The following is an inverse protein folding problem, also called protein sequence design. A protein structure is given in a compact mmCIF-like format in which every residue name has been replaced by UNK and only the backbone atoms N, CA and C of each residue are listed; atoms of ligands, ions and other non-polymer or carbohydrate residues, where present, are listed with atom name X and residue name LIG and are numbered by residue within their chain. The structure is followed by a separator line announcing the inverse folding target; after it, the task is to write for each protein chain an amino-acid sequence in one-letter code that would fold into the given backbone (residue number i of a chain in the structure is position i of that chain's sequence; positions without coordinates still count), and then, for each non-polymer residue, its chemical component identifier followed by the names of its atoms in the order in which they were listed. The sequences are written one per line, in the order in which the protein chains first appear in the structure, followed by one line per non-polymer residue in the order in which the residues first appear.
data_IF_525827704820
#
_entry.id   IF_525827704820
#
_cell.length_a   1.000
_cell.length_b   1.000
_cell.length_c   1.000
_cell.angle_alpha   90.00
_cell.angle_beta   90.00
_cell.angle_gamma   90.00
#
_symmetry.space_group_name_H-M   'P 1'
#
loop_
_entity.id
_entity.type
_entity.pdbx_description
1 polymer ?
#
# COMPACT_ATOMS: atom_id res chain seq x y z
N UNK A 1 -1.09 28.29 -9.84
CA UNK A 1 -0.79 26.64 -10.30
C UNK A 1 -1.03 26.43 -12.03
N UNK A 2 -1.94 26.04 -12.46
CA UNK A 2 -2.04 25.70 -14.35
C UNK A 2 -1.22 26.59 -14.90
N UNK A 3 -0.75 28.04 -14.67
CA UNK A 3 -0.08 28.50 -15.73
C UNK A 3 1.22 28.15 -15.24
N UNK A 4 1.68 28.11 -13.48
CA UNK A 4 3.08 27.67 -13.53
C UNK A 4 3.57 26.39 -13.79
N UNK A 5 2.82 25.39 -13.91
CA UNK A 5 2.75 24.17 -14.35
C UNK A 5 2.93 23.84 -16.01
N UNK A 6 2.24 24.76 -16.66
CA UNK A 6 1.81 25.23 -17.85
C UNK A 6 3.76 25.56 -18.75
N UNK A 7 3.89 26.62 -17.66
CA UNK A 7 5.21 27.19 -17.88
C UNK A 7 6.58 26.54 -17.71
N UNK A 8 6.01 25.21 -17.78
CA UNK A 8 7.70 24.13 -16.93
C UNK A 8 8.22 24.54 -15.91
N UNK A 9 7.30 25.05 -14.69
CA UNK A 9 7.92 25.54 -13.63
C UNK A 9 8.66 24.17 -12.69
N UNK A 10 9.41 24.47 -11.39
CA UNK A 10 10.26 23.37 -10.76
C UNK A 10 9.33 23.18 -9.77
N UNK A 11 9.73 22.18 -8.88
CA UNK A 11 9.19 21.70 -7.67
C UNK A 11 9.11 22.36 -6.72
N UNK A 12 9.87 23.54 -6.61
CA UNK A 12 10.13 24.40 -5.73
C UNK A 12 9.12 25.34 -5.74
N UNK A 13 9.25 26.18 -7.22
CA UNK A 13 8.09 27.34 -7.66
C UNK A 13 6.70 26.36 -7.61
N UNK A 14 6.35 25.48 -7.58
CA UNK A 14 5.11 25.15 -7.03
C UNK A 14 4.36 24.64 -5.70
N UNK A 15 5.73 24.47 -4.79
CA UNK A 15 5.58 24.56 -3.35
C UNK A 15 5.21 25.81 -2.99
N UNK A 16 6.21 26.82 -3.21
CA UNK A 16 6.01 28.40 -2.66
C UNK A 16 4.32 28.50 -3.97
N UNK A 17 3.64 28.60 -4.68
CA UNK A 17 2.22 29.01 -5.33
C UNK A 17 1.62 28.29 -4.10
N UNK A 18 1.54 27.08 -3.85
CA UNK A 18 0.82 26.51 -2.59
C UNK A 18 0.81 26.92 -1.31
N UNK A 19 2.00 27.42 -1.03
CA UNK A 19 2.25 28.16 0.29
C UNK A 19 0.72 28.89 0.54
N UNK A 20 0.33 30.24 -0.71
CA UNK A 20 -0.79 30.93 -0.37
C UNK A 20 -1.91 30.36 0.03
N UNK A 21 -1.95 29.17 -0.31
CA UNK A 21 -3.38 28.39 0.07
C UNK A 21 -3.76 28.76 1.75
N UNK A 22 -4.78 28.92 1.98
CA UNK A 22 -5.75 28.78 3.27
C UNK A 22 -5.79 27.23 3.57
N UNK A 23 -5.48 26.84 4.89
CA UNK A 23 -6.13 25.67 5.31
C UNK A 23 -7.31 25.11 6.02
N UNK A 24 -8.27 24.61 5.41
CA UNK A 24 -9.82 24.75 5.48
C UNK A 24 -9.79 23.80 7.11
N UNK A 25 -8.62 23.19 7.43
CA UNK A 25 -9.00 22.48 9.17
C UNK A 25 -8.10 23.15 10.18
N UNK A 26 -7.74 24.59 9.36
CA UNK A 26 -7.02 25.45 10.46
C UNK A 26 -8.27 25.52 12.09
N UNK A 27 -9.25 25.21 12.29
CA UNK A 27 -9.98 25.45 13.53
C UNK A 27 -9.81 24.02 13.84
N UNK A 28 -9.80 22.65 13.50
CA UNK A 28 -9.57 21.55 14.05
C UNK A 28 -7.75 21.04 13.96
N UNK A 29 -7.04 21.66 13.49
CA UNK A 29 -5.63 21.87 14.06
C UNK A 29 -5.30 22.33 15.47
N UNK A 30 -6.12 23.18 15.94
CA UNK A 30 -5.98 23.80 17.66
C UNK A 30 -6.49 22.55 18.30
N UNK A 31 -7.02 21.34 18.20
CA UNK A 31 -7.32 20.21 18.92
C UNK A 31 -6.08 19.15 18.96
N UNK A 32 -4.80 18.97 18.11
CA UNK A 32 -3.78 18.37 18.36
C UNK A 32 -3.62 16.92 17.35
N UNK A 33 -4.50 17.38 16.24
CA UNK A 33 -4.74 16.51 14.81
C UNK A 33 -3.50 17.18 13.88
N UNK A 34 -2.25 16.46 14.18
CA UNK A 34 -1.40 16.90 12.87
C UNK A 34 -2.15 17.51 11.82
N UNK A 35 -2.13 18.34 11.67
CA UNK A 35 -2.98 18.92 9.90
C UNK A 35 -1.94 18.99 8.76
N UNK A 36 -2.67 18.08 7.53
CA UNK A 36 -2.13 17.87 6.46
C UNK A 36 -3.36 19.45 5.93
N UNK A 37 -2.70 20.23 4.98
CA UNK A 37 -3.80 20.98 4.02
C UNK A 37 -4.23 20.28 2.83
N UNK A 38 -5.37 19.88 3.33
CA UNK A 38 -6.50 19.17 2.05
C UNK A 38 -6.45 20.39 0.48
N UNK A 39 -6.57 21.74 0.72
CA UNK A 39 -6.63 22.28 -0.06
C UNK A 39 -5.38 22.65 -1.29
N UNK A 40 -4.39 22.41 -0.33
CA UNK A 40 -3.38 22.70 -1.47
C UNK A 40 -2.95 20.93 -1.74
N UNK A 41 -3.63 19.82 -1.27
CA UNK A 41 -3.60 18.40 -1.99
C UNK A 41 -4.74 18.64 -3.49
N UNK A 42 -5.98 18.99 -3.35
CA UNK A 42 -6.80 19.18 -3.73
C UNK A 42 -6.42 19.63 -5.22
N UNK A 43 -5.65 21.25 -5.31
CA UNK A 43 -5.40 21.97 -5.74
C UNK A 43 -3.99 21.31 -6.98
N UNK A 44 -3.46 20.98 -6.44
CA UNK A 44 -2.14 20.95 -6.83
C UNK A 44 -2.77 19.56 -7.71
N UNK A 45 -3.27 18.31 -7.21
CA UNK A 45 -3.51 16.79 -7.33
C UNK A 45 -4.26 17.24 -8.84
N UNK A 46 -5.24 17.43 -8.84
CA UNK A 46 -6.20 17.92 -10.03
C UNK A 46 -6.04 18.93 -11.03
N UNK A 47 -4.99 19.31 -10.53
CA UNK A 47 -4.41 20.94 -11.76
C UNK A 47 -3.14 19.74 -12.45
N UNK A 48 -2.89 18.65 -11.39
CA UNK A 48 -1.44 18.33 -12.45
C UNK A 48 -1.76 17.26 -12.77
N UNK A 49 -2.85 16.19 -12.45
CA UNK A 49 -3.19 15.39 -13.48
C UNK A 49 -4.33 15.63 -14.15
N UNK A 50 -5.29 16.59 -14.16
CA UNK A 50 -5.72 17.23 -15.49
C UNK A 50 -4.86 17.96 -16.40
N UNK A 51 -3.41 18.64 -16.38
CA UNK A 51 -2.71 18.47 -17.43
C UNK A 51 -1.80 17.58 -17.69
N UNK A 52 -1.51 16.49 -17.21
CA UNK A 52 -1.02 15.01 -17.37
C UNK A 52 -2.24 14.06 -18.27
N UNK A 53 -3.80 14.50 -18.55
CA UNK A 53 -4.93 13.77 -18.57
C UNK A 53 -4.57 12.75 -20.23
N UNK A 54 -3.53 13.64 -20.94
CA UNK A 54 -3.62 13.36 -22.44
C UNK A 54 -3.35 11.65 -22.77
N UNK A 55 -2.44 11.20 -21.67
CA UNK A 55 -2.08 9.74 -21.66
C UNK A 55 -1.75 9.11 -20.12
N UNK A 56 -1.45 7.55 -20.29
CA UNK A 56 -0.98 7.39 -19.43
C UNK A 56 0.58 7.60 -19.16
N UNK A 57 1.43 7.18 -20.15
CA UNK A 57 2.72 8.08 -20.36
C UNK A 57 2.99 9.90 -20.05
N UNK A 58 1.80 10.67 -19.89
CA UNK A 58 2.01 12.10 -19.85
C UNK A 58 1.43 12.01 -18.28
N UNK A 59 0.30 11.56 -17.60
CA UNK A 59 0.24 11.23 -15.96
C UNK A 59 1.31 10.70 -15.29
N UNK A 60 2.24 9.46 -15.92
CA UNK A 60 3.21 9.19 -15.63
C UNK A 60 4.61 10.16 -15.20
N UNK A 61 4.36 10.82 -15.88
CA UNK A 61 5.79 12.03 -16.35
C UNK A 61 5.60 13.18 -15.63
N UNK A 62 3.77 13.39 -15.42
CA UNK A 62 3.67 14.24 -14.28
C UNK A 62 4.28 14.37 -12.97
N UNK A 63 3.90 12.74 -12.70
CA UNK A 63 3.76 12.39 -11.77
C UNK A 63 5.71 12.34 -11.37
N UNK A 64 6.13 11.72 -11.86
CA UNK A 64 7.35 11.60 -11.54
C UNK A 64 8.14 12.86 -11.79
N UNK A 65 8.02 13.93 -12.72
CA UNK A 65 8.45 15.48 -12.36
C UNK A 65 8.24 16.26 -10.91
N UNK A 66 6.73 15.99 -10.59
CA UNK A 66 6.90 16.54 -9.34
C UNK A 66 6.67 15.90 -7.78
N UNK A 67 7.33 14.35 -7.97
CA UNK A 67 7.43 13.89 -6.72
C UNK A 67 7.54 13.85 -5.45
N UNK A 68 8.64 14.96 -5.54
CA UNK A 68 8.73 15.90 -4.70
C UNK A 68 7.81 16.28 -3.57
N UNK A 69 7.10 17.60 -4.50
CA UNK A 69 5.70 18.18 -4.40
C UNK A 69 5.21 16.47 -3.57
N UNK A 70 4.62 15.81 -4.18
CA UNK A 70 4.19 15.23 -3.92
C UNK A 70 4.53 14.35 -2.38
N UNK A 71 5.62 13.71 -2.36
CA UNK A 71 6.23 13.52 -1.18
C UNK A 71 6.08 14.15 -0.18
N UNK A 72 6.38 15.71 -0.25
CA UNK A 72 6.14 16.34 1.03
C UNK A 72 4.48 16.94 1.36
N UNK A 73 3.45 16.64 0.52
CA UNK A 73 2.14 17.02 0.47
C UNK A 73 1.49 15.33 1.65
N UNK A 74 2.05 14.47 1.08
CA UNK A 74 1.74 12.93 1.43
C UNK A 74 2.51 12.30 2.99
N UNK A 75 2.64 13.42 3.76
CA UNK A 75 3.44 13.16 4.83
C UNK A 75 2.66 12.40 6.07
N UNK A 76 1.26 12.51 6.09
CA UNK A 76 0.18 11.86 6.77
C UNK A 76 -0.09 10.62 6.16
N UNK A 77 -0.71 9.63 6.59
CA UNK A 77 -1.72 8.44 6.11
C UNK A 77 -3.19 9.18 5.77
N UNK A 78 -3.41 10.40 6.12
CA UNK A 78 -4.96 11.24 5.78
C UNK A 78 -4.32 11.71 4.74
N UNK A 79 -3.54 12.31 4.67
CA UNK A 79 -2.53 12.57 3.58
C UNK A 79 -3.10 12.49 2.35
N UNK A 80 -2.13 11.16 2.36
CA UNK A 80 -2.29 10.26 1.41
C UNK A 80 -3.82 9.48 0.75
N UNK A 81 -4.46 9.44 1.63
CA UNK A 81 -5.98 9.13 1.38
C UNK A 81 -6.79 10.46 0.35
N UNK A 82 -6.37 11.62 1.24
CA UNK A 82 -6.97 12.78 0.77
C UNK A 82 -6.50 12.80 -0.79
N UNK A 83 -4.99 12.37 -1.17
CA UNK A 83 -5.05 12.39 -2.54
C UNK A 83 -5.24 11.35 -3.51
N UNK A 84 -5.65 10.00 -2.79
CA UNK A 84 -6.56 9.18 -3.55
C UNK A 84 -7.98 9.40 -3.91
N UNK A 85 -8.79 10.14 -2.95
CA UNK A 85 -9.77 11.11 -3.26
C UNK A 85 -10.05 12.56 -4.52
N UNK A 86 -8.87 12.94 -4.28
CA UNK A 86 -8.54 13.19 -5.43
C UNK A 86 -8.23 13.18 -6.89
N UNK A 87 -7.29 11.79 -6.88
CA UNK A 87 -7.37 11.27 -8.02
C UNK A 87 -8.25 10.57 -8.25
N UNK A 88 -9.16 9.85 -7.47
CA UNK A 88 -11.06 9.49 -7.71
C UNK A 88 -12.09 10.14 -8.35
N UNK A 89 -12.11 11.45 -7.89
CA UNK A 89 -12.95 12.54 -8.20
C UNK A 89 -12.27 12.95 -9.92
N UNK A 90 -11.61 12.94 -10.50
CA UNK A 90 -10.81 13.07 -11.49
C UNK A 90 -11.38 11.74 -12.80
N UNK A 91 -10.65 10.97 -12.04
CA UNK A 91 -10.83 9.32 -12.79
C UNK A 91 -11.76 8.60 -12.48
N UNK A 92 -13.27 9.23 -12.01
CA UNK A 92 -14.26 8.07 -11.61
C UNK A 92 -15.06 7.48 -12.72
N UNK A 93 -14.52 8.15 -14.34
CA UNK A 93 -14.99 7.70 -15.43
C UNK A 93 -14.43 6.64 -15.94
N UNK A 94 -13.08 6.51 -15.15
CA UNK A 94 -11.95 5.69 -16.10
C UNK A 94 -11.21 5.01 -15.30
N UNK A 95 -11.38 3.48 -15.27
CA UNK A 95 -11.49 2.97 -14.33
C UNK A 95 -9.66 2.38 -14.58
N UNK A 96 -9.76 2.31 -15.50
CA UNK A 96 -7.81 1.71 -16.17
C UNK A 96 -7.10 2.67 -15.62
N UNK A 97 -7.47 4.00 -15.54
CA UNK A 97 -6.47 5.01 -15.37
C UNK A 97 -6.26 4.64 -13.53
N UNK A 98 -7.47 4.61 -12.53
CA UNK A 98 -6.91 4.45 -11.45
C UNK A 98 -6.64 3.62 -11.16
N UNK A 99 -6.13 2.33 -11.67
CA UNK A 99 -5.21 1.25 -11.20
C UNK A 99 -4.16 1.44 -11.96
N UNK A 100 -3.65 2.08 -12.98
CA UNK A 100 -2.30 2.57 -13.21
C UNK A 100 -1.70 3.59 -13.00
N UNK A 101 -2.91 4.61 -12.11
CA UNK A 101 -1.89 5.64 -11.36
C UNK A 101 -1.55 5.35 -9.59
N UNK A 102 -2.58 4.41 -9.08
CA UNK A 102 -2.05 3.99 -7.91
C UNK A 102 -1.18 3.06 -7.97
N UNK A 103 -0.70 2.23 -9.10
CA UNK A 103 0.57 1.22 -9.36
C UNK A 103 1.36 2.25 -9.12
N UNK A 104 1.37 3.55 -10.03
CA UNK A 104 2.56 4.56 -10.16
C UNK A 104 2.39 4.94 -9.13
N UNK A 105 1.57 5.05 -8.09
CA UNK A 105 2.27 5.93 -7.02
C UNK A 105 3.08 5.33 -5.24
N UNK A 106 2.03 4.17 -5.93
CA UNK A 106 2.46 3.01 -4.49
C UNK A 106 3.88 2.70 -5.27
N UNK A 107 4.42 2.98 -6.50
CA UNK A 107 6.12 2.28 -7.08
C UNK A 107 6.80 3.37 -6.18
N UNK A 108 6.29 4.78 -6.73
CA UNK A 108 6.94 5.47 -6.17
C UNK A 108 7.28 6.33 -4.69
N UNK A 109 6.76 5.73 -4.17
CA UNK A 109 5.98 6.09 -2.32
C UNK A 109 5.40 6.52 -1.92
N UNK A 110 4.63 7.08 -2.96
CA UNK A 110 3.97 8.78 -2.79
C UNK A 110 2.66 8.46 -1.78
N UNK A 111 2.26 7.13 -1.91
CA UNK A 111 1.24 6.62 -1.24
C UNK A 111 1.42 5.21 -0.22
N UNK A 112 1.49 4.89 0.55
CA UNK A 112 1.77 3.41 0.80
C UNK A 112 0.51 2.12 1.09
N UNK A 113 0.67 1.28 1.00
CA UNK A 113 -0.57 -0.29 0.93
C UNK A 113 -1.73 0.27 1.72
N UNK A 114 -1.08 0.84 3.16
CA UNK A 114 -2.30 1.02 4.55
C UNK A 114 -3.38 2.04 3.69
N UNK A 115 -3.02 3.00 3.02
CA UNK A 115 -3.67 4.15 2.80
C UNK A 115 -4.44 3.20 1.71
N UNK A 116 -4.14 2.85 0.81
CA UNK A 116 -4.83 2.27 -0.05
C UNK A 116 -6.09 1.26 0.12
N UNK A 117 -5.56 0.56 1.16
CA UNK A 117 -6.75 -0.31 1.91
C UNK A 117 -7.86 0.26 2.32
N UNK A 118 -7.33 1.37 3.42
CA UNK A 118 -7.91 2.54 4.17
C UNK A 118 -9.16 3.15 2.73
N UNK A 119 -8.60 3.42 1.73
CA UNK A 119 -9.18 4.32 0.71
C UNK A 119 -10.65 3.39 0.57
N UNK A 120 -10.35 2.37 0.20
CA UNK A 120 -11.11 1.04 -1.14
C UNK A 120 -12.11 0.90 0.49
N UNK A 121 -11.88 0.93 1.31
CA UNK A 121 -13.16 0.33 2.28
C UNK A 121 -13.59 1.70 2.80
N UNK A 122 -13.61 2.97 2.67
CA UNK A 122 -13.93 4.42 2.52
C UNK A 122 -15.28 4.34 2.54
N UNK A 123 -16.09 5.16 3.08
CA UNK A 123 -17.43 5.86 2.65
C UNK A 123 -18.04 5.99 1.40
N UNK A 124 -17.08 7.01 0.99
CA UNK A 124 -16.87 7.29 -0.61
C UNK A 124 -16.95 6.39 -1.94
N UNK A 125 -16.27 5.05 -1.46
CA UNK A 125 -16.06 3.91 -2.38
C UNK A 125 -17.17 3.38 -2.03
N UNK A 126 -18.29 3.43 -1.51
CA UNK A 126 -19.43 2.60 -1.44
C UNK A 126 -20.41 2.33 -2.59
N UNK A 127 -20.43 3.27 -3.60
CA UNK A 127 -20.88 2.93 -4.85
C UNK A 127 -20.36 2.50 -6.07
N UNK A 128 -18.87 2.52 -5.34
CA UNK A 128 -17.94 1.43 -7.00
C UNK A 128 -17.36 0.05 -5.88
N UNK A 129 -17.75 -0.28 -4.86
CA UNK A 129 -17.17 -1.47 -4.30
C UNK A 129 -17.42 -2.87 -4.33
N UNK A 130 -18.51 -2.61 -5.61
CA UNK A 130 -19.00 -3.97 -6.11
C UNK A 130 -18.36 -4.13 -7.65
N UNK A 131 -17.61 -2.99 -8.04
CA UNK A 131 -16.57 -3.19 -9.35
C UNK A 131 -15.81 -3.82 -9.89
N UNK A 132 -14.86 -4.21 -10.34
CA UNK A 132 -14.02 -5.55 -10.45
C UNK A 132 -12.70 -5.12 -10.07
N UNK A 133 -12.32 -3.38 -10.53
CA UNK A 133 -11.27 -2.66 -10.97
C UNK A 133 -10.87 -2.56 -9.26
N UNK A 134 -11.69 -1.93 -8.20
CA UNK A 134 -11.33 -1.87 -6.98
C UNK A 134 -10.53 -2.96 -6.21
N UNK A 135 -11.08 -4.16 -6.64
CA UNK A 135 -10.67 -5.69 -6.01
C UNK A 135 -9.42 -5.78 -6.86
N UNK A 136 -8.99 -5.36 -8.12
CA UNK A 136 -7.75 -5.15 -9.19
C UNK A 136 -6.65 -4.31 -8.61
N UNK A 137 -7.53 -3.09 -8.02
CA UNK A 137 -6.43 -2.32 -6.82
C UNK A 137 -6.14 -2.99 -5.90
N UNK A 138 -6.98 -3.76 -5.11
CA UNK A 138 -6.81 -4.39 -4.04
C UNK A 138 -5.38 -5.72 -4.02
N UNK A 139 -5.77 -6.36 -5.16
CA UNK A 139 -5.03 -7.38 -4.74
C UNK A 139 -3.04 -7.26 -5.56
N UNK A 140 -3.23 -5.75 -6.31
CA UNK A 140 -2.25 -4.89 -7.04
C UNK A 140 -1.67 -4.42 -5.59
N UNK A 141 -1.96 -3.82 -4.91
CA UNK A 141 -1.64 -3.64 -3.35
C UNK A 141 -0.78 -4.46 -2.60
N UNK A 142 -1.44 -5.55 -2.05
CA UNK A 142 -1.37 -6.67 -1.49
C UNK A 142 0.03 -7.49 -2.40
N UNK A 143 -0.11 -7.74 -3.96
CA UNK A 143 0.85 -8.01 -4.52
C UNK A 143 2.18 -7.58 -4.39
N UNK A 144 2.11 -6.46 -4.78
CA UNK A 144 3.38 -5.60 -4.67
C UNK A 144 4.50 -5.75 -3.15
N UNK A 145 3.19 -5.38 -2.20
CA UNK A 145 3.94 -5.64 -0.48
C UNK A 145 4.71 -6.94 -0.25
N UNK A 146 3.47 -8.17 -0.94
CA UNK A 146 4.44 -9.76 -1.03
C UNK A 146 5.79 -9.22 -1.66
N UNK A 147 5.74 -8.64 -2.67
CA UNK A 147 7.14 -9.11 -3.88
C UNK A 147 8.16 -7.96 -2.97
N UNK A 148 7.80 -7.09 -2.83
CA UNK A 148 8.66 -6.21 -1.65
C UNK A 148 9.91 -7.08 -0.61
N UNK A 149 8.68 -7.50 0.46
CA UNK A 149 8.97 -8.58 1.32
C UNK A 149 9.91 -9.75 1.05
N UNK A 150 9.28 -10.32 -0.24
CA UNK A 150 10.60 -11.49 -0.71
C UNK A 150 11.46 -10.92 -1.55
N UNK A 151 11.09 -9.54 -1.54
CA UNK A 151 12.80 -8.98 -2.82
C UNK A 151 14.00 -9.02 -1.50
N UNK A 152 13.41 -7.90 -0.44
CA UNK A 152 14.37 -8.10 0.64
C UNK A 152 15.02 -8.67 1.52
N UNK A 153 14.05 -10.27 1.32
CA UNK A 153 14.47 -11.44 1.85
C UNK A 153 15.04 -12.42 1.50
N UNK A 154 15.24 -12.21 -0.35
CA UNK A 154 16.94 -12.74 -0.97
C UNK A 154 17.67 -11.66 -1.27
N UNK A 155 17.33 -10.15 -0.93
CA UNK A 155 18.98 -9.44 -1.12
C UNK A 155 19.59 -9.93 0.66
N UNK A 156 18.80 -10.16 1.36
CA UNK A 156 19.44 -10.49 2.77
C UNK A 156 20.23 -11.43 3.37
N UNK A 157 19.56 -12.84 2.14
CA UNK A 157 19.91 -13.87 2.18
C UNK A 157 21.43 -13.79 1.71
N UNK A 158 21.15 -13.23 0.56
CA UNK A 158 22.51 -13.28 -0.51
C UNK A 158 23.33 -12.22 0.28
N UNK A 159 23.25 -11.71 1.18
CA UNK A 159 24.31 -10.67 1.76
C UNK A 159 24.75 -11.66 2.79
N UNK A 160 24.35 -12.63 3.50
CA UNK A 160 24.45 -13.48 4.74
C UNK A 160 25.63 -14.47 3.85
N UNK A 161 24.42 -15.39 2.92
CA UNK A 161 26.30 -16.04 2.42
C UNK A 161 26.89 -16.01 2.02
N UNK A 162 27.38 -14.38 1.05
CA UNK A 162 28.37 -13.88 0.66
C UNK A 162 29.43 -13.61 1.68
N UNK A 163 28.59 -13.05 3.38
CA UNK A 163 29.91 -12.97 4.34
C UNK A 163 30.10 -14.33 4.44
N UNK A 164 29.16 -15.22 4.62
CA UNK A 164 29.77 -16.49 5.43
C UNK A 164 30.69 -17.73 4.01
N UNK A 165 31.24 -17.09 2.97
CA UNK A 165 31.82 -18.08 1.69
C UNK A 165 33.33 -16.90 2.20
N UNK A 166 33.17 -15.71 2.36
CA UNK A 166 34.35 -15.50 2.57
C UNK A 166 34.92 -15.19 4.06
N UNK A 167 34.50 -15.68 4.97
CA UNK A 167 35.08 -16.55 6.28
C UNK A 167 35.79 -18.13 6.36
N UNK A 168 34.84 -18.86 5.27
CA UNK A 168 35.17 -19.95 5.40
C UNK A 168 36.29 -20.45 4.38
N UNK A 169 37.14 -19.16 3.48
CA UNK A 169 38.30 -19.30 3.03
C UNK A 169 39.38 -18.98 4.04
N UNK A 170 39.44 -20.01 4.39
CA UNK A 170 41.07 -20.29 5.23
C UNK A 170 41.79 -20.63 4.02
N UNK A 171 42.17 -19.88 2.79
CA UNK A 171 43.19 -19.93 1.75
C UNK A 171 44.60 -19.38 2.52
N UNK A 172 45.05 -20.54 2.41
CA UNK A 172 46.80 -20.61 2.19
C UNK A 172 47.62 -19.30 1.46
N UNK A 173 48.54 -18.81 2.21
CA UNK A 173 49.35 -17.53 1.62
C UNK A 173 49.35 -17.55 0.29
N UNK A 174 49.76 -18.70 -0.48
CA UNK A 174 49.81 -18.89 -2.14
C UNK A 174 48.83 -19.17 -3.46
N UNK A 175 47.44 -18.79 -2.44
CA UNK A 175 46.07 -19.01 -3.35
C UNK A 175 45.70 -16.99 -3.00
N UNK A 176 46.08 -16.42 -2.56
CA UNK A 176 46.42 -15.05 -2.55
C UNK A 176 47.14 -14.40 -3.79
N UNK A 177 48.02 -14.70 -4.30
CA UNK A 177 48.80 -13.91 -5.18
C UNK A 177 48.15 -14.59 -6.57
N UNK A 178 47.45 -15.89 -6.62
CA UNK A 178 47.08 -15.75 -7.86
C UNK A 178 45.61 -14.92 -8.60
N UNK A 179 44.62 -14.73 -7.36
CA UNK A 179 43.19 -13.73 -7.74
C UNK A 179 43.62 -12.17 -7.80
N UNK A 180 44.80 -11.95 -7.68
CA UNK A 180 44.96 -10.43 -7.72
C UNK A 180 44.48 -9.68 -9.20
N UNK A 181 44.77 -10.88 -9.99
CA UNK A 181 44.29 -11.06 -11.41
C UNK A 181 43.27 -10.83 -11.99
N UNK A 182 42.36 -11.28 -11.40
CA UNK A 182 40.86 -11.46 -12.30
C UNK A 182 39.35 -10.46 -10.90
N UNK A 183 39.48 -8.99 -11.53
CA UNK A 183 38.66 -7.95 -10.54
C UNK A 183 37.77 -7.96 -10.76
N UNK A 184 36.78 -8.66 -9.46
CA UNK A 184 35.73 -8.65 -9.80
C UNK A 184 35.28 -8.07 -7.81
N UNK A 185 35.94 -6.72 -8.14
CA UNK A 185 35.95 -6.28 -6.50
C UNK A 185 34.45 -5.97 -5.97
N UNK A 186 33.92 -6.96 -5.56
CA UNK A 186 32.54 -6.66 -4.85
C UNK A 186 32.63 -6.70 -3.44
N UNK A 187 33.46 -5.86 -3.12
CA UNK A 187 33.47 -5.07 -0.92
C UNK A 187 32.44 -5.92 -0.61
N UNK A 188 32.77 -6.58 0.16
CA UNK A 188 32.68 -7.31 1.89
C UNK A 188 31.54 -7.06 2.17
N UNK A 189 29.97 -7.33 2.13
CA UNK A 189 28.99 -6.26 3.00
C UNK A 189 29.31 -6.53 4.22
N UNK A 190 29.47 -5.17 4.68
CA UNK A 190 30.18 -5.37 6.39
C UNK A 190 28.61 -5.51 7.47
N UNK A 191 28.89 -6.32 8.40
CA UNK A 191 27.92 -6.62 9.66
C UNK A 191 27.13 -5.53 9.47
N UNK A 192 27.36 -4.33 9.55
CA UNK A 192 25.91 -2.92 9.79
C UNK A 192 25.42 -3.01 8.08
N UNK A 193 25.92 -3.35 7.01
CA UNK A 193 25.23 -3.50 5.90
C UNK A 193 23.95 -4.56 6.57
N UNK A 194 24.34 -5.51 7.05
CA UNK A 194 23.72 -6.88 6.82
C UNK A 194 22.64 -6.28 7.85
N UNK A 195 22.97 -5.86 9.03
CA UNK A 195 22.05 -5.28 10.55
C UNK A 195 20.80 -4.10 9.50
N UNK A 196 21.46 -2.99 8.98
CA UNK A 196 20.32 -2.27 8.49
C UNK A 196 19.70 -2.97 7.11
N UNK A 197 19.77 -4.02 6.73
CA UNK A 197 19.01 -5.06 6.12
C UNK A 197 18.21 -5.71 6.43
N UNK A 198 18.32 -6.18 7.86
CA UNK A 198 17.32 -6.92 8.58
C UNK A 198 16.39 -5.97 9.00
N UNK A 199 16.55 -5.07 9.67
CA UNK A 199 16.05 -3.93 10.20
C UNK A 199 14.58 -3.52 9.07
N UNK A 200 15.15 -3.31 8.05
CA UNK A 200 14.19 -2.70 6.65
C UNK A 200 13.70 -4.14 6.69
N UNK A 201 13.81 -5.21 6.54
CA UNK A 201 12.92 -7.10 5.85
C UNK A 201 12.00 -6.64 7.69
N UNK A 202 12.78 -6.96 8.45
CA UNK A 202 11.32 -6.44 9.69
C UNK A 202 10.95 -5.59 9.62
N UNK A 203 11.19 -4.77 9.05
CA UNK A 203 10.04 -3.33 8.92
C UNK A 203 8.73 -3.53 7.52
N UNK A 204 9.15 -3.95 6.73
CA UNK A 204 8.63 -4.45 5.35
C UNK A 204 7.66 -5.70 5.80
N UNK A 205 8.06 -6.53 6.73
CA UNK A 205 6.74 -7.74 7.08
C UNK A 205 6.21 -7.39 8.63
N UNK A 206 6.76 -6.33 9.40
CA UNK A 206 5.54 -5.52 9.90
C UNK A 206 4.64 -4.69 9.45
N UNK A 207 4.88 -4.14 8.16
CA UNK A 207 3.72 -3.73 7.11
C UNK A 207 3.41 -4.57 6.61
N UNK A 208 3.72 -5.81 6.03
CA UNK A 208 2.90 -6.62 5.45
C UNK A 208 1.86 -7.28 6.16
N UNK A 209 2.08 -7.50 7.73
CA UNK A 209 1.44 -7.88 8.60
C UNK A 209 0.18 -6.86 8.93
N UNK A 210 0.45 -5.59 9.14
CA UNK A 210 -0.23 -4.97 9.07
C UNK A 210 -1.63 -4.42 8.36
N UNK A 211 -0.99 -4.75 6.93
CA UNK A 211 -2.00 -4.62 5.91
C UNK A 211 -2.95 -5.70 5.68
N UNK A 212 -2.52 -7.08 5.76
CA UNK A 212 -3.33 -8.10 5.71
C UNK A 212 -4.40 -7.83 6.89
N UNK A 213 -4.38 -7.40 8.07
CA UNK A 213 -5.09 -6.76 9.58
C UNK A 213 -5.88 -5.91 9.15
N UNK A 214 -5.17 -4.49 8.62
CA UNK A 214 -6.23 -3.21 8.26
C UNK A 214 -7.25 -4.27 6.95
N UNK A 215 -7.27 -5.38 5.88
CA UNK A 215 -8.19 -5.48 5.14
C UNK A 215 -9.21 -6.59 5.68
N UNK A 216 -8.63 -7.56 6.83
CA UNK A 216 -9.24 -8.28 7.39
C UNK A 216 -10.36 -7.16 8.42
N UNK A 217 -10.15 -6.62 9.01
CA UNK A 217 -10.41 -5.83 10.28
C UNK A 217 -11.41 -4.72 9.46
N UNK A 218 -11.49 -4.57 7.95
CA UNK A 218 -12.50 -3.37 7.19
C UNK A 218 -13.32 -4.77 6.77
N UNK A 219 -13.29 -5.56 6.03
CA UNK A 219 -14.46 -7.19 5.69
C UNK A 219 -15.18 -7.19 7.20
N UNK A 220 -14.65 -7.40 7.98
CA UNK A 220 -14.94 -7.72 9.15
C UNK A 220 -16.49 -6.92 9.61
N UNK A 221 -15.17 -5.58 9.93
CA UNK A 221 -16.95 -4.28 10.36
C UNK A 221 -17.67 -4.31 8.95
N UNK A 222 -17.47 -4.04 7.89
CA UNK A 222 -18.72 -4.03 6.92
C UNK A 222 -19.21 -5.34 6.85
N UNK A 223 -19.01 -6.47 6.89
CA UNK A 223 -19.97 -7.66 7.01
C UNK A 223 -20.98 -7.56 8.60
N UNK A 224 -20.69 -7.62 9.23
CA UNK A 224 -21.11 -7.78 10.56
C UNK A 224 -21.90 -6.30 10.60
N UNK A 225 -21.57 -4.95 10.33
CA UNK A 225 -22.76 -3.92 10.17
C UNK A 225 -23.88 -4.46 9.30
N UNK A 226 -23.56 -5.07 8.03
CA UNK A 226 -24.38 -5.56 7.13
C UNK A 226 -25.56 -6.39 7.79
N UNK A 227 -24.79 -7.74 8.61
CA UNK A 227 -26.01 -8.34 9.08
C UNK A 227 -26.17 -7.90 10.42
N UNK A 228 -25.83 -7.36 11.03
CA UNK A 228 -26.77 -6.91 11.98
C UNK A 228 -27.78 -6.00 11.43
N UNK A 229 -27.37 -5.01 10.73
CA UNK A 229 -28.51 -4.13 9.84
C UNK A 229 -29.58 -4.96 9.61
N UNK A 230 -29.30 -6.11 8.31
CA UNK A 230 -30.62 -6.96 8.13
C UNK A 230 -31.13 -7.79 9.29
N UNK A 231 -30.48 -8.17 10.16
CA UNK A 231 -31.30 -8.70 11.69
C UNK A 231 -32.20 -7.76 12.16
N UNK A 232 -31.64 -5.83 12.35
CA UNK A 232 -32.78 -5.43 12.52
C UNK A 232 -33.39 -4.74 12.17
N UNK A 233 -33.87 -4.64 10.77
CA UNK A 233 -34.61 -4.40 9.91
C UNK A 233 -35.63 -5.80 9.20
N UNK A 234 -35.20 -6.86 9.88
CA UNK A 234 -36.09 -8.08 9.65
C UNK A 234 -35.96 -8.46 8.20
N UNK A 235 -34.47 -8.17 7.35
CA UNK A 235 -34.76 -8.42 5.94
C UNK A 235 -33.51 -9.92 6.09
N UNK A 236 -33.49 -10.27 4.64
CA UNK A 236 -32.90 -11.54 4.39
C UNK A 236 -31.46 -10.66 4.00
N UNK A 237 -29.98 -11.25 5.14
CA UNK A 237 -28.67 -10.60 4.66
C UNK A 237 -28.21 -10.91 3.52
N UNK A 238 -28.78 -12.40 2.53
CA UNK A 238 -28.07 -12.91 1.99
C UNK A 238 -28.12 -12.36 0.33
N UNK A 239 -27.73 -10.65 0.17
CA UNK A 239 -28.08 -9.88 -0.89
C UNK A 239 -26.93 -10.10 -1.83
N UNK A 240 -27.24 -9.66 -2.84
CA UNK A 240 -26.06 -9.23 -3.84
C UNK A 240 -24.92 -9.09 -3.19
N UNK A 241 -25.09 -7.84 -2.27
CA UNK A 241 -24.00 -7.29 -2.38
C UNK A 241 -23.05 -7.89 -1.30
N UNK A 242 -24.22 -8.98 -0.16
CA UNK A 242 -23.05 -9.75 0.79
C UNK A 242 -22.52 -11.11 0.07
N UNK A 243 -22.95 -11.85 -1.19
CA UNK A 243 -22.70 -12.62 -1.49
C UNK A 243 -21.05 -11.71 -2.53
N UNK A 244 -21.21 -11.03 -2.99
CA UNK A 244 -20.02 -10.56 -3.37
C UNK A 244 -18.97 -10.60 -2.18
N UNK A 245 -19.36 -9.22 -1.44
CA UNK A 245 -18.00 -8.97 -0.39
C UNK A 245 -17.74 -10.48 0.47
N UNK A 246 -18.55 -11.36 0.74
CA UNK A 246 -18.00 -12.56 1.72
C UNK A 246 -16.83 -13.49 0.42
N UNK A 247 -17.36 -13.23 -0.74
CA UNK A 247 -16.61 -13.96 -1.85
C UNK A 247 -15.16 -13.48 -2.27
N UNK A 248 -15.12 -11.99 -2.02
CA UNK A 248 -13.82 -11.24 -1.98
C UNK A 248 -13.31 -11.42 -0.73
N UNK A 249 -13.45 -11.45 0.37
CA UNK A 249 -13.05 -11.90 1.51
C UNK A 249 -12.07 -12.92 1.71
N UNK A 250 -12.78 -14.71 1.15
CA UNK A 250 -12.63 -15.60 0.66
C UNK A 250 -11.47 -15.40 -0.55
N UNK A 251 -11.65 -15.13 -1.97
CA UNK A 251 -10.72 -14.23 -2.26
C UNK A 251 -9.48 -14.08 -2.13
N UNK A 252 -9.48 -13.29 -1.25
CA UNK A 252 -8.32 -12.41 -0.05
C UNK A 252 -7.27 -14.08 0.08
N UNK A 253 -7.96 -14.82 1.13
CA UNK A 253 -7.38 -15.78 1.70
C UNK A 253 -6.67 -17.19 0.08
N UNK A 254 -7.76 -17.19 -0.73
CA UNK A 254 -7.17 -18.40 -1.19
C UNK A 254 -5.70 -17.34 -2.33
N UNK A 255 -6.45 -16.53 -2.83
CA UNK A 255 -4.89 -15.77 -3.94
C UNK A 255 -3.42 -15.84 -3.01
N UNK A 256 -3.80 -15.24 -1.57
CA UNK A 256 -2.67 -15.26 -0.64
C UNK A 256 -2.56 -15.56 0.69
N UNK A 257 -3.07 -17.31 0.36
CA UNK A 257 -2.92 -17.75 1.13
C UNK A 257 -1.80 -18.61 2.18
N UNK A 258 -0.27 -18.37 0.97
CA UNK A 258 0.94 -18.14 1.55
C UNK A 258 1.66 -17.16 2.70
N UNK A 259 0.96 -15.88 2.82
CA UNK A 259 1.35 -15.37 3.36
C UNK A 259 0.88 -14.82 4.45
N UNK A 260 -1.01 -15.08 3.93
CA UNK A 260 -2.08 -15.15 5.43
C UNK A 260 -1.53 -15.60 6.51
N UNK A 261 -1.16 -17.49 5.55
CA UNK A 261 -0.72 -18.41 6.57
C UNK A 261 0.01 -18.19 8.12
N UNK A 262 1.29 -17.25 7.27
CA UNK A 262 2.33 -16.57 8.35
C UNK A 262 1.75 -15.86 9.45
N UNK A 263 0.39 -15.58 9.43
CA UNK A 263 0.19 -14.45 10.63
C UNK A 263 -1.51 -15.16 10.45
N UNK A 264 -1.52 -16.74 10.63
CA UNK A 264 -3.23 -17.63 11.31
C UNK A 264 -3.04 -16.92 12.57
N UNK A 265 -2.19 -17.07 13.53
CA UNK A 265 -2.30 -17.31 14.80
C UNK A 265 -3.01 -16.01 15.54
N UNK A 266 -2.12 -14.86 14.63
CA UNK A 266 -2.82 -13.38 15.22
C UNK A 266 -3.80 -13.26 14.32
N UNK A 267 -4.11 -13.55 13.62
CA UNK A 267 -5.45 -13.33 12.81
C UNK A 267 -7.00 -14.16 13.93
N UNK A 268 -6.75 -15.28 14.13
CA UNK A 268 -7.45 -16.40 14.36
C UNK A 268 -7.42 -14.94 16.80
N UNK A 269 -6.15 -14.98 17.23
CA UNK A 269 -6.18 -14.27 18.67
C UNK A 269 -6.68 -13.29 18.40
N UNK A 270 -6.81 -11.93 17.13
CA UNK A 270 -6.94 -10.74 17.27
C UNK A 270 -8.92 -10.28 16.12
N UNK A 271 -8.80 -11.13 15.30
CA UNK A 271 -9.38 -10.77 14.46
C UNK A 271 -10.94 -11.69 14.22
N UNK A 272 -10.50 -12.92 14.24
CA UNK A 272 -11.45 -14.21 13.78
C UNK A 272 -11.43 -14.93 15.40
N UNK A 273 -12.49 -14.05 16.24
CA UNK A 273 -12.13 -14.31 17.75
C UNK A 273 -13.55 -15.03 17.84
N UNK A 274 -14.10 -16.30 18.89
CA UNK A 274 -15.66 -16.82 19.05
C UNK A 274 -16.80 -16.01 18.61
N UNK A 275 -16.57 -14.53 19.51
CA UNK A 275 -17.31 -13.51 19.51
C UNK A 275 -17.86 -13.38 17.74
N UNK A 276 -17.15 -12.95 17.03
CA UNK A 276 -17.31 -13.41 15.36
C UNK A 276 -18.68 -13.85 15.10
N UNK A 277 -19.58 -13.36 14.46
CA UNK A 277 -20.78 -14.01 13.56
C UNK A 277 -19.94 -15.52 12.67
N UNK A 278 -20.57 -16.04 13.09
CA UNK A 278 -20.75 -17.62 12.27
C UNK A 278 -20.84 -17.46 10.68
N UNK A 279 -21.42 -16.73 10.22
CA UNK A 279 -21.32 -16.78 8.71
C UNK A 279 -19.31 -15.98 7.89
N UNK A 280 -19.10 -15.14 8.72
CA UNK A 280 -18.00 -14.75 8.70
C UNK A 280 -16.30 -15.45 8.89
N UNK A 281 -17.08 -16.07 10.19
CA UNK A 281 -15.83 -17.06 10.93
C UNK A 281 -15.68 -18.04 9.90
N UNK A 282 -17.10 -18.93 9.52
CA UNK A 282 -16.86 -19.69 8.39
C UNK A 282 -16.02 -19.88 6.83
N UNK A 283 -16.01 -18.15 6.70
CA UNK A 283 -14.25 -18.26 5.90
C UNK A 283 -13.26 -18.04 6.11
N UNK A 284 -13.27 -18.26 7.62
CA UNK A 284 -11.63 -18.12 8.01
C UNK A 284 -11.52 -19.49 8.54
N UNK A 285 -12.26 -20.82 8.59
CA UNK A 285 -12.37 -22.06 9.59
C UNK A 285 -12.08 -23.22 7.86
N UNK A 286 -12.85 -22.70 6.61
CA UNK A 286 -12.93 -23.01 5.14
C UNK A 286 -10.92 -22.82 5.07
N UNK A 287 -10.72 -21.67 5.06
CA UNK A 287 -8.83 -21.12 5.10
C UNK A 287 -8.03 -22.09 5.48
N UNK A 288 -8.93 -22.30 6.84
CA UNK A 288 -7.43 -23.38 7.39
C UNK A 288 -7.80 -24.73 7.37
N UNK A 289 -8.70 -25.01 7.19
CA UNK A 289 -9.03 -26.86 6.77
C UNK A 289 -8.39 -27.21 5.38
N UNK A 290 -7.96 -26.00 4.71
CA UNK A 290 -7.29 -26.02 3.59
C UNK A 290 -5.69 -27.41 3.53
N UNK A 291 -4.59 -26.80 5.43
CA UNK A 291 -4.05 -27.50 5.96
C UNK A 291 -4.66 -28.18 6.71
N UNK A 292 -5.46 -28.68 7.17
CA UNK A 292 -5.93 -29.33 8.14
C UNK A 292 -5.37 -31.30 7.75
#
# INVERSE_FOLDING_TARGET
MVVAVRQKCTPDEVLNVLQDLPNPRQEAEAEGEGGFNPLKIDVFVQTLLNLGSKSFSHSFAAIGKFHFVFKTLAESEEAQICILRNLFSLWQNHQQMICVLIDKMLKLQIIECSAVANWIFSREMQSEFTKTYIWEVLHLTIKKMNKHVTRLQRELSDARDKMRRHDSDSESEDDRKRRRDDHDDKEKPTEEVVERMEEKLEAAQADQKNLFLIIFQRFIMILSEHLVRCDTDNKDFNTFWYKWTIGRLQQVFLTHHEQVQKYSSTLETLLFTQDLDSHIMDVFHQFTSLRA
#
